data_IF_907430364587
#
_entry.id   IF_907430364587
#
_cell.length_a   1.000
_cell.length_b   1.000
_cell.length_c   1.000
_cell.angle_alpha   90.00
_cell.angle_beta   90.00
_cell.angle_gamma   90.00
#
_symmetry.space_group_name_H-M   'P 1'
#
loop_
_entity.id
_entity.type
_entity.pdbx_description
1 polymer ?
#
# COMPACT_ATOMS: atom_id res chain seq x y z
N UNK A 1 -31.55 -49.52 -23.40
CA UNK A 1 -31.59 -50.72 -22.51
C UNK A 1 -30.43 -50.79 -21.68
N UNK A 2 -30.30 -50.52 -20.53
CA UNK A 2 -28.93 -50.94 -19.84
C UNK A 2 -27.86 -50.10 -19.92
N UNK A 3 -26.97 -49.75 -19.05
CA UNK A 3 -27.20 -48.85 -17.77
C UNK A 3 -25.92 -48.70 -17.12
N UNK A 4 -25.80 -47.49 -16.63
CA UNK A 4 -24.87 -47.60 -15.28
C UNK A 4 -23.60 -47.83 -15.18
N UNK A 5 -22.61 -46.58 -14.88
CA UNK A 5 -21.93 -46.37 -13.23
C UNK A 5 -21.00 -47.23 -12.84
N UNK A 6 -19.78 -46.50 -12.96
CA UNK A 6 -18.89 -45.72 -11.44
C UNK A 6 -17.58 -45.63 -12.41
N UNK A 7 -17.16 -44.25 -11.89
CA UNK A 7 -15.51 -45.14 -10.88
C UNK A 7 -14.06 -43.87 -11.92
N UNK A 8 -14.88 -42.12 -11.20
CA UNK A 8 -13.88 -41.88 -10.16
C UNK A 8 -12.35 -41.85 -10.65
N UNK A 9 -11.79 -40.45 -10.66
CA UNK A 9 -11.17 -39.56 -9.85
C UNK A 9 -11.20 -38.57 -9.75
N UNK A 10 -11.69 -37.85 -8.67
CA UNK A 10 -11.41 -36.46 -8.21
C UNK A 10 -9.85 -36.24 -7.84
N UNK A 11 -9.02 -34.96 -8.23
CA UNK A 11 -7.92 -34.49 -7.80
C UNK A 11 -7.84 -32.63 -7.83
N UNK A 12 -8.46 -32.47 -6.21
CA UNK A 12 -8.19 -31.64 -5.60
C UNK A 12 -8.27 -29.80 -6.10
N UNK A 13 -9.44 -29.52 -6.67
CA UNK A 13 -9.70 -28.71 -6.71
C UNK A 13 -9.05 -27.00 -5.30
N UNK A 14 -8.07 -26.37 -6.18
CA UNK A 14 -8.21 -25.11 -5.36
C UNK A 14 -8.28 -24.45 -4.17
N UNK A 15 -8.83 -24.91 -3.34
CA UNK A 15 -9.29 -24.56 -2.12
C UNK A 15 -8.40 -24.22 -1.42
N UNK A 16 -8.66 -22.40 -1.84
CA UNK A 16 -8.38 -21.13 -1.10
C UNK A 16 -8.94 -20.01 -1.38
N UNK A 17 -9.70 -19.74 -2.21
CA UNK A 17 -10.36 -18.77 -1.98
C UNK A 17 -11.35 -18.13 -1.16
N UNK A 18 -10.32 -17.43 0.39
CA UNK A 18 -11.01 -16.60 1.20
C UNK A 18 -12.41 -15.78 0.30
N UNK A 19 -13.05 -16.54 1.13
CA UNK A 19 -14.69 -16.06 0.95
C UNK A 19 -14.64 -14.28 1.59
N UNK A 20 -14.46 -13.52 0.76
CA UNK A 20 -15.01 -12.29 0.68
C UNK A 20 -16.65 -12.12 0.54
N UNK A 21 -17.13 -11.54 1.50
CA UNK A 21 -18.26 -11.39 1.88
C UNK A 21 -18.80 -10.04 0.68
N UNK A 22 -19.55 -10.89 -0.70
CA UNK A 22 -20.00 -9.72 -1.32
C UNK A 22 -20.70 -8.97 -0.64
N UNK A 23 -20.65 -7.84 -0.24
CA UNK A 23 -21.80 -6.87 0.42
C UNK A 23 -22.72 -6.25 -1.16
N UNK A 24 -23.37 -7.43 -1.27
CA UNK A 24 -24.46 -7.06 -2.43
C UNK A 24 -25.11 -6.09 -1.96
N UNK A 25 -25.14 -4.82 -2.77
CA UNK A 25 -25.56 -3.33 -2.39
C UNK A 25 -26.32 -3.56 -3.67
N UNK A 26 -27.61 -4.46 -3.72
CA UNK A 26 -29.03 -4.19 -4.64
C UNK A 26 -29.37 -2.57 -4.74
N UNK A 27 -29.19 -2.09 -5.84
CA UNK A 27 -29.45 -0.80 -6.30
C UNK A 27 -30.91 -0.85 -6.46
N UNK A 28 -31.92 -0.53 -5.00
CA UNK A 28 -33.00 -0.50 -5.09
C UNK A 28 -33.47 1.03 -5.77
N UNK A 29 -33.94 0.95 -6.80
CA UNK A 29 -34.09 2.27 -7.65
C UNK A 29 -35.09 3.12 -7.11
N UNK A 30 -35.90 2.55 -5.37
CA UNK A 30 -37.01 3.95 -5.30
C UNK A 30 -36.69 4.68 -4.22
N UNK A 31 -35.57 5.18 -3.77
CA UNK A 31 -35.17 6.32 -3.46
C UNK A 31 -34.35 7.92 -3.42
N UNK A 32 -35.41 8.80 -3.67
CA UNK A 32 -34.90 10.09 -4.92
C UNK A 32 -33.60 10.03 -4.10
N UNK A 33 -32.58 10.55 -5.14
CA UNK A 33 -31.41 11.12 -4.77
C UNK A 33 -29.78 10.05 -4.57
N UNK A 34 -29.61 9.32 -6.22
CA UNK A 34 -28.63 8.58 -6.51
C UNK A 34 -27.40 9.32 -6.18
N UNK A 35 -27.10 8.88 -4.85
CA UNK A 35 -25.28 9.35 -4.96
C UNK A 35 -24.61 9.17 -5.89
N UNK A 36 -23.78 10.14 -6.77
CA UNK A 36 -23.03 9.94 -7.74
C UNK A 36 -22.13 8.38 -7.33
N UNK A 37 -21.85 7.45 -7.82
CA UNK A 37 -21.02 6.48 -7.37
C UNK A 37 -19.44 6.85 -8.53
N UNK A 38 -18.94 7.24 -7.53
CA UNK A 38 -17.56 7.39 -8.31
C UNK A 38 -16.70 6.61 -7.62
N UNK A 39 -15.80 6.19 -9.31
CA UNK A 39 -14.91 4.68 -9.25
C UNK A 39 -13.58 5.28 -8.03
N UNK A 40 -13.63 6.45 -7.77
CA UNK A 40 -12.20 6.86 -6.57
C UNK A 40 -13.08 7.67 -5.58
N UNK A 41 -13.07 6.83 -4.46
CA UNK A 41 -13.62 8.20 -3.30
C UNK A 41 -12.48 8.32 -2.47
N UNK A 42 -12.56 9.34 -1.73
CA UNK A 42 -11.94 10.03 -0.76
C UNK A 42 -12.42 9.92 0.13
N UNK A 43 -11.71 9.10 1.37
CA UNK A 43 -12.67 8.74 2.72
C UNK A 43 -10.94 9.39 3.19
N UNK A 44 -11.26 10.15 4.85
CA UNK A 44 -9.94 10.74 5.79
C UNK A 44 -8.68 10.66 5.10
N UNK A 45 -8.93 11.34 3.81
CA UNK A 45 -7.18 11.57 3.12
C UNK A 45 -6.92 10.06 2.12
N UNK A 46 -7.41 9.41 2.33
CA UNK A 46 -6.87 7.90 1.74
C UNK A 46 -8.39 7.57 0.30
N UNK A 47 -7.69 7.28 -0.73
CA UNK A 47 -8.28 7.27 -1.91
C UNK A 47 -8.62 5.58 -2.13
N UNK A 48 -9.86 5.55 -1.88
CA UNK A 48 -10.24 3.95 -2.01
C UNK A 48 -11.66 3.69 -3.33
N UNK A 49 -10.80 2.64 -3.96
CA UNK A 49 -11.11 2.24 -5.32
C UNK A 49 -12.50 1.42 -5.05
N UNK A 50 -13.49 1.27 -6.06
CA UNK A 50 -14.41 0.29 -5.92
C UNK A 50 -14.18 -1.35 -5.81
N UNK A 51 -12.80 -1.31 -6.53
CA UNK A 51 -12.25 -2.88 -5.92
C UNK A 51 -10.98 -3.06 -5.34
N UNK A 52 -11.07 -2.08 -4.16
CA UNK A 52 -10.27 -2.03 -2.60
C UNK A 52 -8.69 -2.02 -3.54
N UNK A 53 -8.33 -1.95 -4.66
CA UNK A 53 -6.97 -1.47 -5.46
C UNK A 53 -6.60 -0.14 -5.04
N UNK A 54 -5.66 0.01 -3.89
CA UNK A 54 -5.00 1.20 -3.71
C UNK A 54 -3.68 1.63 -4.39
N UNK A 55 -3.14 0.88 -5.43
CA UNK A 55 -2.11 1.79 -6.60
C UNK A 55 -1.99 3.19 -6.73
N UNK A 56 -3.41 3.68 -6.70
CA UNK A 56 -3.52 5.05 -7.04
C UNK A 56 -3.33 5.73 -5.50
N UNK A 57 -3.64 5.40 -4.26
CA UNK A 57 -3.33 5.86 -3.26
C UNK A 57 -1.53 6.31 -3.02
N UNK A 58 -1.26 4.58 -3.14
CA UNK A 58 0.29 4.84 -2.86
C UNK A 58 1.43 5.01 -3.41
N UNK A 59 0.59 5.71 -5.07
CA UNK A 59 1.84 6.62 -5.56
C UNK A 59 1.60 7.81 -5.13
N UNK A 60 0.41 8.79 -4.67
CA UNK A 60 0.30 9.64 -4.35
C UNK A 60 1.09 9.73 -3.17
N UNK A 61 0.70 8.58 -2.16
CA UNK A 61 1.68 8.85 -0.73
C UNK A 61 3.21 8.79 -0.99
N UNK A 62 3.74 7.88 -2.12
CA UNK A 62 5.14 7.94 -2.01
C UNK A 62 5.40 8.99 -3.03
N UNK A 63 4.74 9.82 -3.57
CA UNK A 63 4.67 11.32 -4.15
C UNK A 63 5.22 12.02 -3.32
N UNK A 64 4.22 12.01 -1.64
CA UNK A 64 4.32 13.15 -0.85
C UNK A 64 5.42 12.69 0.01
N UNK A 65 5.29 11.38 0.27
CA UNK A 65 7.20 10.84 0.59
C UNK A 65 8.67 11.57 0.48
N UNK A 66 8.52 10.94 -0.89
CA UNK A 66 9.48 11.82 -1.70
C UNK A 66 9.59 13.38 -1.93
N UNK A 67 8.75 14.33 -1.83
CA UNK A 67 8.61 15.59 -1.61
C UNK A 67 9.29 15.81 -0.01
N UNK A 68 8.76 15.08 0.66
CA UNK A 68 8.94 15.43 1.90
C UNK A 68 10.27 15.18 2.42
N UNK A 69 10.97 13.82 1.82
CA UNK A 69 12.25 12.89 1.95
C UNK A 69 13.36 14.19 0.79
N UNK A 70 13.24 15.10 -0.12
CA UNK A 70 13.71 16.32 -0.85
C UNK A 70 13.66 17.19 -0.33
N UNK A 71 12.93 18.01 0.90
CA UNK A 71 12.80 19.24 1.67
C UNK A 71 14.20 18.73 2.69
N UNK A 72 13.51 17.42 3.50
CA UNK A 72 14.84 17.08 4.53
C UNK A 72 16.37 16.60 3.78
N UNK A 73 16.18 16.26 2.55
CA UNK A 73 17.40 15.91 2.19
C UNK A 73 18.72 16.62 2.72
N UNK A 74 18.40 18.41 2.36
CA UNK A 74 19.88 18.84 2.90
C UNK A 74 20.47 18.41 4.11
N UNK A 75 19.33 18.52 5.70
CA UNK A 75 19.46 18.16 6.95
C UNK A 75 19.92 16.99 6.90
N UNK A 76 19.44 15.81 6.32
CA UNK A 76 20.27 14.22 5.98
C UNK A 76 21.54 13.98 6.00
N UNK A 77 21.64 14.83 4.80
CA UNK A 77 23.67 14.83 4.18
C UNK A 77 24.45 15.43 5.10
N UNK A 78 23.79 16.70 6.12
CA UNK A 78 24.70 17.55 7.07
C UNK A 78 25.85 16.25 7.41
N UNK A 79 27.22 16.85 7.55
CA UNK A 79 28.10 15.97 7.99
C UNK A 79 27.98 16.31 9.48
N UNK A 80 27.59 17.89 9.53
CA UNK A 80 27.71 18.23 11.53
C UNK A 80 26.49 17.67 12.43
N UNK A 81 25.65 16.90 11.59
CA UNK A 81 24.80 16.18 12.24
C UNK A 81 24.86 14.48 13.08
N UNK A 82 25.13 14.20 13.94
CA UNK A 82 24.98 12.77 14.62
C UNK A 82 23.83 12.00 13.82
N UNK A 83 24.23 10.73 13.44
CA UNK A 83 23.36 9.41 12.72
C UNK A 83 22.33 9.64 13.50
N UNK A 84 21.94 9.16 14.87
CA UNK A 84 20.93 9.47 15.47
C UNK A 84 20.21 10.37 15.50
N UNK A 85 20.52 11.65 15.37
CA UNK A 85 19.23 12.58 15.03
C UNK A 85 18.75 12.61 14.40
N UNK A 86 19.61 11.84 12.68
CA UNK A 86 18.93 12.39 11.44
C UNK A 86 18.08 11.00 11.52
N UNK A 87 17.84 10.04 12.01
CA UNK A 87 17.45 9.04 12.42
C UNK A 87 15.87 9.34 12.90
N UNK A 88 16.15 10.02 14.16
CA UNK A 88 15.10 10.51 14.89
C UNK A 88 13.79 11.18 13.52
N UNK A 89 14.89 12.69 12.95
CA UNK A 89 14.24 13.47 12.13
C UNK A 89 13.32 12.39 11.26
N UNK A 90 14.02 11.34 10.62
CA UNK A 90 13.37 10.26 9.93
C UNK A 90 12.13 9.98 10.21
N UNK A 91 12.04 9.50 11.71
CA UNK A 91 10.97 8.45 11.86
C UNK A 91 9.98 10.04 12.35
N UNK A 92 10.30 11.09 12.49
CA UNK A 92 8.97 12.05 13.23
C UNK A 92 8.88 13.05 11.63
N UNK A 93 9.17 12.81 10.83
CA UNK A 93 8.73 13.61 9.69
C UNK A 93 8.46 12.54 8.16
N UNK A 94 9.06 12.07 8.15
CA UNK A 94 8.67 10.77 6.56
C UNK A 94 8.29 9.28 7.01
N UNK A 95 8.29 8.76 7.92
CA UNK A 95 7.92 7.53 8.37
C UNK A 95 6.27 7.69 9.12
N UNK A 96 5.51 8.86 9.21
CA UNK A 96 4.21 9.00 9.60
C UNK A 96 3.26 8.84 8.31
N UNK A 97 4.23 9.58 6.98
CA UNK A 97 3.65 10.00 5.85
C UNK A 97 3.39 8.80 4.72
N UNK A 98 4.58 7.95 5.23
CA UNK A 98 4.54 6.64 4.70
C UNK A 98 3.26 6.01 5.16
N UNK A 99 3.39 5.30 6.51
CA UNK A 99 2.38 4.67 7.78
C UNK A 99 0.82 4.90 7.54
N UNK A 100 0.49 5.94 7.19
CA UNK A 100 -0.45 6.54 7.44
C UNK A 100 -1.39 5.72 7.11
N UNK A 101 -1.39 5.11 5.55
CA UNK A 101 -2.00 4.41 4.73
C UNK A 101 -1.96 2.54 4.93
N UNK A 102 -0.64 2.45 6.05
CA UNK A 102 -0.45 0.61 6.30
C UNK A 102 -1.46 -0.21 6.46
N UNK A 103 -2.20 0.25 7.36
CA UNK A 103 -3.10 -0.78 8.26
C UNK A 103 -4.60 -0.98 7.05
N UNK A 104 -4.37 -0.18 6.12
CA UNK A 104 -5.79 -0.32 4.87
C UNK A 104 -4.76 -1.44 3.98
N UNK A 105 -3.80 -1.08 3.40
CA UNK A 105 -3.18 -1.66 2.36
C UNK A 105 -2.94 -2.58 2.66
N UNK A 106 -2.98 -3.55 3.91
CA UNK A 106 -2.41 -5.07 4.25
C UNK A 106 -2.73 -5.61 3.18
N UNK A 107 -3.35 -6.01 2.01
CA UNK A 107 -3.36 -6.40 0.98
C UNK A 107 -3.07 -5.90 -0.42
N UNK A 108 -2.06 -5.14 0.04
CA UNK A 108 -1.72 -4.59 -1.23
C UNK A 108 -0.48 -6.11 -2.37
N UNK A 109 -0.54 -5.95 -3.60
CA UNK A 109 0.71 -6.38 -4.44
C UNK A 109 2.13 -6.27 -4.03
N UNK A 110 2.86 -7.69 -3.43
CA UNK A 110 3.88 -7.60 -3.52
C UNK A 110 4.62 -6.06 -4.11
N UNK A 111 4.79 -6.04 -4.93
CA UNK A 111 5.53 -4.87 -6.15
C UNK A 111 5.20 -3.70 -5.90
N UNK A 112 4.41 -3.21 -5.22
CA UNK A 112 3.96 -1.82 -4.34
C UNK A 112 4.54 -1.63 -3.34
N UNK A 113 4.47 -2.62 -2.83
CA UNK A 113 5.24 -2.87 -0.90
C UNK A 113 6.39 -2.53 -1.34
N UNK A 114 7.14 -3.39 -2.28
CA UNK A 114 8.61 -3.34 -2.88
C UNK A 114 8.81 -1.73 -2.92
N UNK A 115 7.82 -0.82 -3.87
CA UNK A 115 7.91 0.67 -4.00
C UNK A 115 8.64 0.99 -3.05
N UNK A 116 7.85 0.79 -1.52
CA UNK A 116 7.48 1.54 -0.23
C UNK A 116 9.22 1.57 0.41
N UNK A 117 9.21 -0.12 0.54
CA UNK A 117 10.56 -0.34 1.31
C UNK A 117 11.87 0.25 0.72
N UNK A 118 12.04 0.32 -0.98
CA UNK A 118 12.64 0.82 -1.49
C UNK A 118 13.32 2.30 -1.06
N UNK A 119 11.94 3.26 -1.15
CA UNK A 119 11.95 4.54 -0.20
C UNK A 119 12.21 4.44 1.05
N UNK A 120 12.17 3.59 1.96
CA UNK A 120 12.67 3.69 3.16
C UNK A 120 13.59 3.59 3.55
N UNK A 121 14.78 2.25 2.77
CA UNK A 121 15.87 2.14 2.60
C UNK A 121 16.57 2.96 2.32
N UNK A 122 16.20 3.94 1.52
CA UNK A 122 16.89 4.99 0.58
C UNK A 122 17.33 6.60 1.83
N UNK A 123 15.98 6.49 2.45
CA UNK A 123 15.89 7.65 3.04
C UNK A 123 17.15 6.77 4.63
N UNK A 124 16.97 5.35 5.12
CA UNK A 124 17.95 4.93 6.00
C UNK A 124 19.26 4.59 5.48
N UNK A 125 19.16 4.90 4.37
CA UNK A 125 20.97 4.91 3.37
C UNK A 125 21.16 6.61 3.48
N UNK A 126 20.44 7.56 3.71
CA UNK A 126 21.30 8.93 3.58
C UNK A 126 21.35 9.41 4.89
N UNK A 127 20.47 8.50 5.99
CA UNK A 127 20.79 9.14 7.22
C UNK A 127 21.97 8.53 7.99
N UNK A 128 22.04 7.11 7.35
CA UNK A 128 23.46 6.44 7.91
C UNK A 128 24.68 6.91 7.35
N UNK A 129 24.35 7.54 6.29
CA UNK A 129 25.82 8.36 5.28
C UNK A 129 26.85 6.86 4.74
N UNK A 130 25.89 5.48 5.25
CA UNK A 130 27.18 4.34 4.63
C UNK A 130 26.84 4.23 3.20
N UNK A 131 27.51 4.71 2.74
CA UNK A 131 27.49 4.80 0.78
C UNK A 131 28.97 3.28 0.89
N UNK A 132 28.50 2.42 -0.17
CA UNK A 132 29.34 1.00 -0.47
C UNK A 132 30.18 1.52 -0.85
N UNK A 133 31.04 2.80 -0.68
CA UNK A 133 32.33 3.03 -0.80
C UNK A 133 33.35 3.03 0.10
N UNK A 134 34.55 2.16 -0.63
CA UNK A 134 35.67 1.78 -0.30
C UNK A 134 35.86 1.69 1.41
N UNK A 135 35.97 -0.02 1.43
CA UNK A 135 36.92 -0.57 2.50
C UNK A 135 38.36 -0.79 1.21
#
# INVERSE_FOLDING_TARGET
MHGKEEGSQMTLADQKESTVKTFNCEKNPKRGNLFPTKAVVRYLGVNIDDKLNYKQHVEIQLSKAKNAFWKVKTLLYSKHLKSRVKILCYQALIRPIITYGCPIWYNISASLMEKIRVLERKCIRACLNTYRSEQ
#
